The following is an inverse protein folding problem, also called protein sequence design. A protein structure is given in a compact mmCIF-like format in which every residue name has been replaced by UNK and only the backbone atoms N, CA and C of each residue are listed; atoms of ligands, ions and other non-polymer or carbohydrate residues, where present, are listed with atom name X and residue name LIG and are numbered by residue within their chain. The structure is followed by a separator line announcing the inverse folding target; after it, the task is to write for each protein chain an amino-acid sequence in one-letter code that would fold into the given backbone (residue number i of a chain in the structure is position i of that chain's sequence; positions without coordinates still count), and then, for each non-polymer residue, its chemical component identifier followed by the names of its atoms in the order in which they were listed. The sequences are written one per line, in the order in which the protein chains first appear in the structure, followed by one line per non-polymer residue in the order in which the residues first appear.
data_IF_375993892424
#
_entry.id   IF_375993892424
#
_cell.length_a   1.000
_cell.length_b   1.000
_cell.length_c   1.000
_cell.angle_alpha   90.00
_cell.angle_beta   90.00
_cell.angle_gamma   90.00
#
_symmetry.space_group_name_H-M   'P 1'
#
loop_
_entity.id
_entity.type
_entity.pdbx_description
1 polymer ?
#
# COMPACT_ATOMS: atom_id res chain seq x y z
N UNK A 1 -8.18 1.21 16.28
CA UNK A 1 -8.34 0.46 15.05
C UNK A 1 -9.27 -0.29 15.54
N UNK A 2 -10.18 -0.81 16.58
CA UNK A 2 -11.28 -1.85 16.37
C UNK A 2 -12.17 -1.42 16.07
N UNK A 3 -12.60 0.23 16.39
CA UNK A 3 -13.91 0.32 15.58
C UNK A 3 -14.01 0.59 13.80
N UNK A 4 -12.66 1.11 13.39
CA UNK A 4 -12.19 1.10 11.77
C UNK A 4 -12.54 -0.60 11.30
N UNK A 5 -11.64 -1.45 12.21
CA UNK A 5 -11.88 -2.73 11.55
C UNK A 5 -13.11 -3.20 11.38
N UNK A 6 -14.24 -2.65 12.69
CA UNK A 6 -15.66 -3.59 12.67
C UNK A 6 -16.25 -1.85 11.75
N UNK A 7 -16.06 -1.24 10.96
CA UNK A 7 -16.60 -0.24 10.65
C UNK A 7 -16.54 -1.27 8.90
N UNK A 8 -15.20 -1.34 8.73
CA UNK A 8 -14.71 -1.88 7.10
C UNK A 8 -15.02 -3.15 6.87
N UNK A 9 -15.37 -4.27 7.90
CA UNK A 9 -16.11 -5.39 8.14
C UNK A 9 -17.52 -4.92 7.71
N UNK A 10 -18.26 -4.37 8.42
CA UNK A 10 -19.62 -4.40 8.64
C UNK A 10 -20.03 -3.52 7.03
N UNK A 11 -18.67 -3.05 6.36
CA UNK A 11 -19.70 -1.82 5.13
C UNK A 11 -18.78 -2.70 3.94
N UNK A 12 -18.36 -3.91 3.71
CA UNK A 12 -17.66 -4.45 2.98
C UNK A 12 -16.62 -3.77 2.54
N UNK A 13 -15.66 -3.28 3.16
CA UNK A 13 -14.24 -2.81 2.84
C UNK A 13 -13.62 -4.07 2.58
N UNK A 14 -13.34 -4.85 4.26
CA UNK A 14 -12.53 -5.87 4.00
C UNK A 14 -13.32 -6.78 4.94
N UNK A 15 -13.04 -8.15 4.54
CA UNK A 15 -13.51 -9.46 4.86
C UNK A 15 -12.50 -10.17 5.32
N UNK A 16 -12.55 -11.09 6.50
CA UNK A 16 -12.16 -12.63 6.39
C UNK A 16 -11.83 -13.42 5.50
N UNK A 17 -10.68 -13.68 4.89
CA UNK A 17 -10.43 -14.53 3.84
C UNK A 17 -10.34 -15.62 3.99
N UNK A 18 -11.77 -16.68 3.37
CA UNK A 18 -12.44 -17.76 3.61
C UNK A 18 -13.20 -17.99 4.99
N UNK A 19 -13.65 -16.95 5.17
CA UNK A 19 -14.11 -17.06 6.63
C UNK A 19 -15.03 -18.15 6.99
N UNK A 20 -16.37 -18.84 5.51
CA UNK A 20 -17.27 -19.69 6.02
C UNK A 20 -16.56 -20.95 6.58
N UNK A 21 -15.22 -21.24 6.40
CA UNK A 21 -14.04 -22.34 6.79
C UNK A 21 -13.29 -21.81 7.78
N UNK A 22 -13.83 -20.68 8.35
CA UNK A 22 -13.07 -20.53 9.68
C UNK A 22 -11.47 -19.46 9.41
N UNK A 23 -11.69 -18.80 8.44
CA UNK A 23 -10.64 -18.18 7.48
C UNK A 23 -9.50 -19.00 7.77
N UNK A 24 -8.17 -17.96 7.15
CA UNK A 24 -6.56 -18.51 7.28
C UNK A 24 -6.08 -17.12 7.88
N UNK A 25 -5.17 -17.37 8.85
CA UNK A 25 -4.88 -16.60 9.88
C UNK A 25 -4.35 -15.37 9.37
N UNK A 26 -4.58 -13.96 9.12
CA UNK A 26 -4.30 -12.69 8.72
C UNK A 26 -4.14 -12.95 7.47
N UNK A 27 -5.12 -13.10 6.75
CA UNK A 27 -5.70 -13.07 5.15
C UNK A 27 -7.26 -12.12 4.89
N UNK A 28 -6.57 -11.75 3.99
CA UNK A 28 -8.32 -10.31 3.83
C UNK A 28 -8.55 -10.35 2.31
N UNK A 29 -10.06 -10.65 2.23
CA UNK A 29 -10.77 -10.17 0.95
C UNK A 29 -10.91 -8.91 0.68
N UNK A 30 -11.02 -7.99 0.03
CA UNK A 30 -11.26 -6.76 -0.04
C UNK A 30 -12.48 -7.05 -0.88
N UNK A 31 -13.72 -6.62 0.00
CA UNK A 31 -15.11 -6.28 -0.32
C UNK A 31 -15.71 -5.37 -1.77
N UNK A 32 -16.79 -5.34 -1.57
CA UNK A 32 -17.00 -4.36 -3.16
C UNK A 32 -16.98 -2.88 -2.82
N UNK A 33 -17.01 -2.45 -1.63
CA UNK A 33 -16.22 -1.02 -1.45
C UNK A 33 -14.52 -0.74 -0.99
N UNK A 34 -13.71 -2.41 -0.77
CA UNK A 34 -12.57 -2.42 -0.31
C UNK A 34 -11.97 -2.27 -1.84
N UNK A 35 -12.39 -3.27 -2.40
CA UNK A 35 -12.20 -3.15 -4.35
C UNK A 35 -11.97 -1.82 -4.98
N UNK A 36 -12.95 -0.88 -4.53
CA UNK A 36 -13.43 0.70 -5.13
C UNK A 36 -11.96 1.07 -4.51
N UNK A 37 -12.26 0.88 -3.50
CA UNK A 37 -11.06 2.07 -2.76
C UNK A 37 -9.41 1.47 -3.23
N UNK A 38 -8.95 0.79 -2.93
CA UNK A 38 -8.30 0.05 -3.61
C UNK A 38 -8.02 0.25 -5.06
N UNK A 39 -8.23 0.42 -5.84
CA UNK A 39 -8.67 0.45 -7.50
C UNK A 39 -8.22 2.01 -7.08
N UNK A 40 -9.11 2.70 -6.54
CA UNK A 40 -8.57 4.13 -6.65
C UNK A 40 -7.65 4.70 -6.42
N UNK A 41 -7.17 4.50 -5.03
CA UNK A 41 -5.75 4.47 -4.63
C UNK A 41 -4.58 3.92 -6.08
N UNK A 42 -4.57 2.77 -6.38
CA UNK A 42 -3.78 2.51 -7.65
C UNK A 42 -3.66 3.14 -9.08
N UNK A 43 -5.27 3.78 -8.99
CA UNK A 43 -5.24 4.55 -10.41
C UNK A 43 -4.48 6.12 -9.85
N UNK A 44 -4.72 7.00 -8.87
CA UNK A 44 -4.21 7.47 -8.68
C UNK A 44 -2.51 7.61 -8.41
N UNK A 45 -1.79 6.50 -7.96
CA UNK A 45 -0.80 6.34 -8.34
C UNK A 45 -0.17 6.28 -9.30
N UNK A 46 -0.48 5.44 -10.45
CA UNK A 46 -0.36 5.19 -12.13
C UNK A 46 -0.83 6.86 -12.64
N UNK A 47 -1.35 7.50 -12.11
CA UNK A 47 -1.74 8.57 -12.49
C UNK A 47 -0.41 9.82 -12.69
N UNK A 48 -0.19 9.99 -11.42
CA UNK A 48 1.37 10.60 -10.82
C UNK A 48 2.53 10.15 -11.24
N UNK A 49 2.62 9.03 -11.09
CA UNK A 49 3.93 8.44 -11.18
C UNK A 49 4.45 7.66 -12.57
N UNK A 50 3.20 7.46 -13.61
CA UNK A 50 3.50 6.90 -14.70
C UNK A 50 2.79 7.78 -15.66
N UNK A 51 1.78 7.90 -15.74
CA UNK A 51 0.78 8.98 -16.51
C UNK A 51 1.47 10.29 -17.59
N UNK A 52 1.34 10.92 -15.87
CA UNK A 52 1.57 12.39 -16.11
C UNK A 52 3.00 12.69 -16.04
N UNK A 53 4.05 11.19 -15.56
CA UNK A 53 5.29 11.91 -14.86
C UNK A 53 5.72 11.56 -16.57
N UNK A 54 6.41 12.84 -17.12
CA UNK A 54 7.15 12.62 -18.43
C UNK A 54 8.34 11.37 -18.80
N UNK A 55 9.20 10.81 -16.97
CA UNK A 55 10.39 10.31 -17.13
C UNK A 55 9.95 9.20 -17.50
N UNK A 56 8.84 8.70 -16.86
CA UNK A 56 8.20 7.22 -16.43
C UNK A 56 7.60 6.70 -17.69
N UNK A 57 7.66 5.11 -17.12
CA UNK A 57 6.71 3.92 -18.65
C UNK A 57 6.11 3.04 -17.36
N UNK A 58 5.49 2.26 -17.81
CA UNK A 58 4.65 1.37 -16.80
C UNK A 58 5.10 -0.34 -17.13
N UNK A 59 5.45 -1.01 -16.80
CA UNK A 59 5.28 -2.57 -16.90
C UNK A 59 4.35 -3.30 -16.03
N UNK A 60 3.86 -4.48 -16.77
CA UNK A 60 3.30 -5.92 -15.29
C UNK A 60 4.25 -7.21 -16.04
N UNK A 61 5.17 -7.26 -14.80
CA UNK A 61 5.97 -8.94 -14.74
C UNK A 61 5.54 -10.06 -13.92
N UNK A 62 5.54 -11.10 -14.77
CA UNK A 62 4.96 -12.50 -14.03
C UNK A 62 5.94 -12.39 -12.51
N UNK A 63 4.59 -12.97 -11.76
CA UNK A 63 4.85 -13.61 -10.82
C UNK A 63 6.23 -14.58 -10.28
N UNK A 64 5.82 -15.74 -11.42
CA UNK A 64 6.71 -16.39 -11.57
C UNK A 64 7.82 -15.76 -12.47
N UNK A 65 8.96 -16.45 -11.72
CA UNK A 65 10.49 -15.89 -12.50
C UNK A 65 11.38 -17.03 -12.50
N UNK A 66 12.50 -16.86 -13.04
CA UNK A 66 13.56 -17.87 -13.15
C UNK A 66 14.12 -17.50 -11.81
N UNK A 67 14.35 -18.89 -11.32
CA UNK A 67 14.81 -18.61 -10.06
C UNK A 67 16.52 -17.88 -9.82
N UNK A 68 16.89 -17.87 -11.08
CA UNK A 68 18.66 -17.25 -11.50
C UNK A 68 17.98 -15.73 -10.52
N UNK A 69 17.24 -15.33 -10.85
CA UNK A 69 16.45 -14.05 -10.72
C UNK A 69 16.74 -14.02 -9.06
N UNK A 70 16.26 -14.80 -8.30
CA UNK A 70 16.39 -14.41 -6.72
C UNK A 70 18.12 -15.29 -6.34
N UNK A 71 18.63 -15.54 -6.79
CA UNK A 71 20.03 -16.05 -6.64
C UNK A 71 20.75 -14.54 -6.82
N UNK A 72 20.48 -13.90 -7.95
CA UNK A 72 21.24 -12.99 -8.55
C UNK A 72 20.77 -11.58 -7.29
N UNK A 73 19.54 -11.69 -7.05
CA UNK A 73 18.82 -10.71 -6.31
C UNK A 73 19.30 -10.86 -4.24
N UNK A 74 20.12 -11.92 -4.26
CA UNK A 74 20.41 -12.49 -2.94
C UNK A 74 19.11 -12.98 -2.34
N UNK A 75 18.10 -12.73 -2.33
CA UNK A 75 16.54 -13.48 -2.01
C UNK A 75 16.94 -15.11 -1.31
N UNK A 76 17.49 -15.84 -2.32
CA UNK A 76 17.50 -17.57 -1.51
C UNK A 76 18.64 -17.37 -0.29
N UNK A 77 19.97 -16.72 -0.57
CA UNK A 77 20.68 -16.70 0.78
C UNK A 77 20.28 -15.70 1.90
N UNK A 78 19.38 -14.26 1.73
CA UNK A 78 19.57 -13.89 2.53
C UNK A 78 18.63 -13.13 3.35
N UNK A 79 17.21 -13.45 1.87
CA UNK A 79 16.18 -12.67 2.72
C UNK A 79 15.25 -13.85 3.88
N UNK A 80 15.40 -13.79 5.04
CA UNK A 80 14.90 -14.53 6.29
C UNK A 80 14.99 -13.75 7.60
N UNK A 81 14.53 -14.56 8.37
CA UNK A 81 14.16 -13.57 9.58
C UNK A 81 14.82 -14.65 10.74
N UNK A 82 15.14 -14.25 11.49
CA UNK A 82 15.71 -14.92 12.95
C UNK A 82 14.85 -15.40 13.57
N UNK A 83 14.47 -16.45 13.89
CA UNK A 83 13.09 -17.14 14.33
C UNK A 83 13.87 -18.04 15.64
N UNK A 84 12.92 -18.31 16.27
CA UNK A 84 12.93 -19.03 18.07
C UNK A 84 11.67 -19.47 18.49
N UNK A 85 11.56 -20.37 18.88
CA UNK A 85 10.07 -21.00 19.34
C UNK A 85 10.34 -20.95 20.46
N UNK A 86 9.28 -20.65 21.43
CA UNK A 86 9.08 -21.11 22.90
C UNK A 86 9.26 -22.23 23.37
N UNK A 87 9.65 -23.86 24.20
CA UNK A 87 9.87 -24.71 24.23
C UNK A 87 8.42 -25.24 24.99
N UNK A 88 7.76 -24.05 25.21
CA UNK A 88 6.98 -24.59 26.51
C UNK A 88 5.53 -24.26 25.93
N UNK A 89 5.50 -23.31 25.29
CA UNK A 89 3.77 -23.49 25.14
C UNK A 89 4.10 -23.48 23.01
N UNK A 90 4.98 -23.78 22.80
CA UNK A 90 5.53 -24.01 21.29
C UNK A 90 4.84 -22.53 20.31
N UNK A 91 5.04 -21.50 20.95
CA UNK A 91 4.93 -20.04 20.24
C UNK A 91 5.94 -19.76 19.45
N UNK A 92 5.65 -19.37 18.34
CA UNK A 92 7.15 -18.86 17.61
C UNK A 92 7.35 -17.37 17.28
N UNK A 93 8.21 -16.91 17.49
CA UNK A 93 8.79 -15.23 17.64
C UNK A 93 10.03 -14.91 16.38
N UNK A 94 9.88 -13.92 15.87
CA UNK A 94 11.29 -13.57 15.73
C UNK A 94 11.69 -12.80 16.66
N UNK A 95 13.06 -13.20 17.00
CA UNK A 95 14.31 -13.01 17.87
C UNK A 95 14.31 -11.58 17.95
N UNK A 96 14.73 -10.95 17.17
CA UNK A 96 14.99 -9.37 16.58
C UNK A 96 14.14 -9.00 17.36
N UNK A 97 12.53 -8.83 17.10
CA UNK A 97 11.22 -8.09 17.57
C UNK A 97 11.11 -8.45 19.25
N UNK A 98 11.37 -9.40 19.44
CA UNK A 98 11.38 -9.98 21.29
C UNK A 98 12.26 -9.25 21.89
N UNK A 99 13.83 -8.87 21.28
CA UNK A 99 13.92 -8.34 21.79
C UNK A 99 14.13 -6.47 21.75
N UNK A 100 13.53 -6.10 20.54
CA UNK A 100 13.08 -4.47 20.41
C UNK A 100 12.22 -4.33 21.47
N UNK A 101 11.21 -4.86 21.85
CA UNK A 101 10.05 -4.75 22.39
C UNK A 101 10.87 -4.88 23.96
N UNK A 102 11.25 -5.93 24.41
CA UNK A 102 11.62 -5.78 25.43
C UNK A 102 13.02 -4.23 25.76
N UNK A 103 13.29 -3.75 25.34
CA UNK A 103 14.49 -3.14 25.23
C UNK A 103 13.40 -1.71 25.26
N UNK A 104 12.43 -1.72 24.38
CA UNK A 104 11.25 -0.55 24.38
C UNK A 104 10.13 -0.84 25.91
N UNK A 105 9.65 -1.80 26.24
CA UNK A 105 9.49 -1.91 27.91
C UNK A 105 10.60 -1.68 28.53
N UNK A 106 11.49 -1.74 28.74
CA UNK A 106 12.32 -1.38 29.83
C UNK A 106 13.13 0.17 29.52
N UNK A 107 12.72 0.65 28.76
CA UNK A 107 13.58 1.93 28.08
C UNK A 107 14.92 1.61 27.95
N UNK A 108 15.56 0.69 27.45
CA UNK A 108 17.17 0.00 27.15
C UNK A 108 17.02 0.91 26.05
N UNK A 109 18.48 1.39 25.65
CA UNK A 109 18.90 1.67 24.40
C UNK A 109 20.12 1.02 24.33
N UNK A 110 20.62 0.40 22.90
CA UNK A 110 21.71 -0.18 22.44
C UNK A 110 22.50 0.59 21.19
N UNK A 111 23.43 0.66 21.44
CA UNK A 111 24.25 1.26 19.74
C UNK A 111 23.98 0.49 18.62
N UNK A 112 23.38 1.13 17.93
CA UNK A 112 23.07 0.41 16.30
C UNK A 112 21.44 -0.15 16.19
N UNK A 113 21.24 -1.27 15.98
CA UNK A 113 20.38 -1.79 15.92
C UNK A 113 20.20 -3.06 15.81
N UNK A 114 18.97 -3.90 16.68
CA UNK A 114 19.20 -5.77 16.57
C UNK A 114 19.58 -6.45 15.52
N UNK A 115 18.46 -5.48 14.64
CA UNK A 115 18.66 -6.35 13.02
C UNK A 115 20.35 -6.26 12.28
N UNK A 116 21.07 -5.78 12.63
CA UNK A 116 22.43 -5.91 12.65
C UNK A 116 23.19 -7.20 13.80
N UNK A 117 22.63 -7.29 14.70
CA UNK A 117 23.63 -8.40 15.34
C UNK A 117 22.97 -10.22 14.87
N UNK A 118 24.08 -10.55 15.14
CA UNK A 118 24.09 -12.02 14.72
C UNK A 118 23.29 -13.01 15.66
N UNK A 119 23.07 -13.72 14.83
CA UNK A 119 22.19 -14.94 15.64
C UNK A 119 22.53 -15.30 17.17
N UNK A 120 23.82 -15.49 17.71
CA UNK A 120 25.03 -15.65 18.80
C UNK A 120 24.59 -14.36 19.76
N UNK A 121 24.60 -13.73 19.41
CA UNK A 121 24.58 -12.03 19.84
C UNK A 121 23.11 -11.67 20.31
N UNK A 122 21.99 -11.97 19.65
CA UNK A 122 20.30 -12.05 19.90
C UNK A 122 20.47 -13.04 21.13
N UNK A 123 20.73 -14.60 20.80
CA UNK A 123 20.48 -15.19 21.75
C UNK A 123 21.15 -15.03 23.24
N UNK A 124 22.50 -14.62 23.08
CA UNK A 124 22.68 -14.21 24.70
C UNK A 124 22.53 -13.35 25.60
N UNK A 125 21.73 -12.53 24.30
CA UNK A 125 20.90 -10.79 25.01
C UNK A 125 19.73 -11.70 25.43
N UNK A 126 18.98 -12.50 24.43
CA UNK A 126 17.68 -12.68 25.22
C UNK A 126 17.62 -13.99 26.64
N UNK A 127 19.08 -14.71 26.64
CA UNK A 127 19.06 -15.49 27.78
C UNK A 127 19.54 -15.01 29.32
N UNK A 128 20.64 -13.56 28.84
CA UNK A 128 21.24 -12.65 29.60
C UNK A 128 20.01 -11.22 30.52
N UNK A 129 19.00 -11.45 29.99
CA UNK A 129 18.10 -10.35 30.28
C UNK A 129 16.72 -11.29 30.81
N UNK A 130 17.05 -12.71 30.47
CA UNK A 130 15.76 -13.62 31.09
C UNK A 130 14.13 -13.43 30.40
N UNK A 131 14.46 -12.83 28.73
CA UNK A 131 13.29 -11.71 28.54
C UNK A 131 12.39 -13.39 28.27
N UNK A 132 11.20 -12.99 28.80
CA UNK A 132 9.88 -13.62 28.79
C UNK A 132 9.13 -13.75 27.63
N UNK A 133 8.41 -15.20 27.06
CA UNK A 133 7.69 -15.47 26.30
C UNK A 133 6.54 -14.57 26.31
N UNK A 134 5.65 -13.99 25.36
CA UNK A 134 5.00 -12.72 25.61
C UNK A 134 3.77 -13.67 25.58
N UNK A 135 3.63 -14.87 25.18
CA UNK A 135 2.13 -15.60 24.99
C UNK A 135 2.35 -16.48 26.81
N UNK A 136 3.38 -17.44 27.55
CA UNK A 136 2.84 -17.70 28.55
C UNK A 136 3.95 -17.57 29.72
N UNK A 137 4.77 -16.77 29.66
CA UNK A 137 5.76 -15.67 30.30
C UNK A 137 6.67 -16.29 31.00
N UNK A 138 7.15 -17.77 30.17
CA UNK A 138 8.60 -18.79 30.65
C UNK A 138 9.61 -18.29 29.68
N UNK A 139 10.67 -18.50 30.41
CA UNK A 139 12.41 -18.13 29.25
C UNK A 139 12.85 -19.21 28.93
N UNK A 140 12.22 -20.26 28.48
CA UNK A 140 13.12 -21.62 27.94
C UNK A 140 12.72 -21.46 26.55
N UNK A 141 13.69 -21.05 25.40
CA UNK A 141 13.38 -20.92 23.86
C UNK A 141 14.50 -22.09 23.15
N UNK A 142 13.80 -22.17 21.88
CA UNK A 142 15.05 -22.51 20.98
C UNK A 142 16.46 -22.11 20.45
N UNK A 143 17.22 -22.61 20.02
CA UNK A 143 18.51 -22.14 19.06
C UNK A 143 17.84 -20.79 18.02
N UNK A 144 18.24 -19.87 17.87
CA UNK A 144 17.76 -19.54 16.83
C UNK A 144 18.08 -19.77 15.49
N UNK A 145 17.49 -19.61 14.48
CA UNK A 145 17.42 -20.31 13.07
C UNK A 145 17.10 -19.35 12.07
N UNK A 146 17.80 -19.14 11.02
CA UNK A 146 17.35 -18.31 9.70
C UNK A 146 15.76 -19.13 9.60
N UNK A 147 15.03 -18.31 8.81
CA UNK A 147 13.45 -18.62 8.42
C UNK A 147 13.56 -17.94 7.04
N UNK A 148 13.57 -18.38 5.66
CA UNK A 148 13.65 -17.86 4.43
C UNK A 148 12.16 -17.93 4.59
N UNK A 149 11.72 -16.36 3.77
CA UNK A 149 10.10 -15.68 3.73
C UNK A 149 10.09 -15.98 2.36
N UNK A 150 10.66 -16.62 1.69
CA UNK A 150 9.96 -16.80 0.56
C UNK A 150 9.23 -18.05 0.23
N UNK A 151 8.09 -17.73 -0.42
CA UNK A 151 7.59 -19.00 -1.01
C UNK A 151 7.60 -19.91 -1.80
N UNK A 152 7.42 -21.02 -1.92
CA UNK A 152 8.27 -21.91 -2.51
C UNK A 152 6.86 -23.37 -3.29
N UNK A 153 7.24 -23.05 -4.54
CA UNK A 153 6.16 -23.91 -5.27
C UNK A 153 6.39 -24.64 -6.21
N UNK A 154 6.47 -25.55 -7.50
CA UNK A 154 6.85 -26.10 -7.96
C UNK A 154 5.57 -26.26 -9.33
N UNK A 155 6.67 -26.35 -10.43
CA UNK A 155 6.46 -26.32 -12.29
C UNK A 155 6.54 -27.55 -12.83
N UNK A 156 5.32 -27.83 -13.08
CA UNK A 156 5.16 -28.93 -13.58
C UNK A 156 4.44 -30.51 -12.63
N UNK A 157 4.57 -32.02 -12.83
CA UNK A 157 4.38 -32.80 -12.29
C UNK A 157 4.87 -33.32 -11.04
N UNK A 158 6.20 -33.21 -10.95
CA UNK A 158 6.85 -33.28 -10.00
C UNK A 158 7.90 -32.61 -8.78
N UNK A 159 7.61 -32.70 -7.76
CA UNK A 159 8.35 -31.68 -6.51
C UNK A 159 9.72 -32.27 -6.55
N UNK A 160 10.46 -31.55 -7.18
CA UNK A 160 11.70 -31.76 -6.91
C UNK A 160 12.98 -30.49 -7.48
N UNK A 161 14.12 -30.32 -6.83
CA UNK A 161 14.79 -29.11 -6.96
C UNK A 161 14.52 -28.41 -8.66
N UNK A 162 14.71 -29.79 -9.63
CA UNK A 162 14.72 -28.67 -10.67
C UNK A 162 13.66 -28.06 -11.21
N UNK A 163 12.07 -27.78 -10.64
CA UNK A 163 11.14 -27.89 -10.81
C UNK A 163 10.64 -26.78 -10.14
N UNK A 164 11.97 -26.53 -8.65
CA UNK A 164 11.45 -25.20 -7.53
C UNK A 164 11.03 -24.14 -7.99
N UNK A 165 9.95 -23.20 -8.14
CA UNK A 165 9.93 -22.06 -8.59
C UNK A 165 9.47 -21.68 -6.92
N UNK A 166 9.46 -19.81 -7.07
CA UNK A 166 8.98 -18.97 -6.10
C UNK A 166 8.19 -18.08 -6.18
N UNK A 167 7.22 -17.96 -5.50
CA UNK A 167 6.37 -16.57 -5.22
C UNK A 167 7.16 -15.12 -5.28
N UNK A 168 7.33 -14.33 -5.76
CA UNK A 168 7.70 -13.43 -6.24
C UNK A 168 7.86 -12.64 -4.48
N UNK A 169 8.73 -12.40 -3.65
CA UNK A 169 8.66 -11.49 -2.66
C UNK A 169 8.46 -9.87 -2.76
N UNK A 170 8.54 -9.23 -4.02
CA UNK A 170 8.84 -7.95 -4.35
C UNK A 170 8.71 -7.45 -5.73
N UNK A 171 8.33 -6.18 -6.06
CA UNK A 171 8.24 -6.57 -7.57
C UNK A 171 8.92 -6.13 -8.61
N UNK A 172 10.05 -5.37 -7.92
CA UNK A 172 11.17 -4.61 -8.31
C UNK A 172 12.20 -5.14 -9.10
N UNK A 173 12.35 -6.79 -8.79
CA UNK A 173 12.99 -7.43 -9.81
C UNK A 173 12.68 -7.87 -11.05
N UNK A 174 11.49 -7.45 -11.27
CA UNK A 174 10.53 -7.69 -12.33
C UNK A 174 11.29 -6.79 -13.19
N UNK A 175 11.40 -5.65 -12.76
CA UNK A 175 12.34 -4.59 -13.35
C UNK A 175 13.02 -4.72 -13.55
N UNK A 176 13.85 -4.93 -13.15
CA UNK A 176 15.61 -4.58 -13.38
C UNK A 176 15.80 -5.68 -14.07
N UNK A 177 15.17 -6.86 -13.97
CA UNK A 177 15.56 -7.74 -15.26
C UNK A 177 14.99 -7.61 -16.85
N UNK A 178 13.79 -6.73 -16.71
CA UNK A 178 13.32 -6.22 -18.07
C UNK A 178 13.54 -4.83 -18.28
N UNK A 179 14.95 -4.11 -17.35
CA UNK A 179 15.42 -2.87 -17.95
C UNK A 179 15.69 -2.50 -19.02
N UNK A 180 16.49 -3.56 -19.95
CA UNK A 180 16.89 -3.52 -21.68
C UNK A 180 15.71 -3.51 -22.47
N UNK A 181 14.95 -4.42 -22.27
CA UNK A 181 13.26 -4.47 -23.04
C UNK A 181 13.10 -3.01 -22.82
N UNK A 182 12.57 -2.74 -21.55
CA UNK A 182 11.81 -1.34 -21.37
C UNK A 182 12.36 -0.19 -22.31
N UNK A 183 13.83 -0.53 -21.92
CA UNK A 183 14.76 1.03 -22.30
C UNK A 183 14.59 0.89 -23.88
N UNK A 184 14.94 -0.57 -24.64
CA UNK A 184 14.56 -0.51 -26.30
C UNK A 184 13.29 0.26 -26.80
N UNK A 185 12.38 -0.62 -25.94
CA UNK A 185 11.68 -0.66 -26.99
C UNK A 185 10.55 1.00 -26.61
N UNK A 186 10.83 1.52 -25.52
CA UNK A 186 10.07 3.11 -25.19
C UNK A 186 10.94 3.87 -25.76
N UNK A 187 12.63 3.79 -25.79
CA UNK A 187 13.56 4.65 -26.55
C UNK A 187 14.06 5.44 -25.30
N UNK A 188 13.08 5.23 -24.24
CA UNK A 188 13.43 6.41 -22.89
C UNK A 188 15.16 6.53 -23.12
N UNK A 189 15.58 7.40 -22.63
CA UNK A 189 16.79 8.06 -21.94
C UNK A 189 16.83 7.93 -20.75
N UNK A 190 17.93 7.55 -20.35
CA UNK A 190 18.43 8.21 -18.32
C UNK A 190 18.27 9.03 -18.43
N UNK A 191 17.74 10.40 -17.09
CA UNK A 191 16.83 9.29 -16.09
C UNK A 191 15.19 9.17 -16.83
N UNK A 192 15.03 7.87 -16.67
CA UNK A 192 14.06 7.44 -16.68
C UNK A 192 13.51 6.03 -15.70
N UNK A 193 12.14 6.33 -15.25
CA UNK A 193 11.84 5.15 -14.38
C UNK A 193 10.69 3.91 -15.01
N UNK A 194 10.51 3.23 -14.33
CA UNK A 194 9.93 2.06 -14.58
C UNK A 194 9.02 1.90 -13.28
N UNK A 195 7.90 1.69 -13.74
CA UNK A 195 6.79 1.68 -12.82
C UNK A 195 5.92 0.28 -12.77
N UNK A 196 5.40 -0.30 -11.71
CA UNK A 196 4.86 -2.03 -11.34
C UNK A 196 4.13 -1.73 -10.29
N UNK A 197 2.68 -2.23 -10.48
CA UNK A 197 1.50 -2.76 -9.37
C UNK A 197 1.55 -4.13 -9.18
N UNK A 198 1.91 -4.66 -8.51
CA UNK A 198 1.55 -6.57 -8.31
C UNK A 198 1.66 -6.65 -7.24
N UNK A 199 1.55 -7.99 -7.18
CA UNK A 199 1.35 -8.71 -6.10
C UNK A 199 2.55 -9.58 -5.26
N UNK A 200 3.11 -9.27 -4.52
CA UNK A 200 4.15 -10.08 -3.82
C UNK A 200 3.61 -10.47 -2.29
N UNK A 201 4.20 -11.61 -1.80
CA UNK A 201 4.20 -12.74 -1.24
C UNK A 201 5.39 -13.02 -0.16
N UNK A 202 4.95 -12.93 0.63
CA UNK A 202 6.45 -12.78 2.24
C UNK A 202 5.63 -13.86 3.18
N UNK A 203 6.24 -15.08 3.39
CA UNK A 203 5.96 -15.77 4.14
C UNK A 203 6.23 -15.65 5.62
N UNK A 204 5.20 -14.38 6.54
CA UNK A 204 5.71 -13.79 7.29
C UNK A 204 5.46 -14.25 9.11
N UNK A 205 6.41 -14.32 9.49
CA UNK A 205 6.18 -15.16 10.72
C UNK A 205 5.18 -15.00 11.68
N UNK A 206 5.00 -13.05 11.56
CA UNK A 206 4.03 -12.73 12.62
C UNK A 206 3.55 -11.74 11.66
N UNK A 207 2.85 -12.15 10.65
CA UNK A 207 1.62 -10.94 10.72
C UNK A 207 0.58 -10.46 11.52
N UNK A 208 0.12 -9.17 11.62
CA UNK A 208 -0.55 -8.53 12.34
C UNK A 208 -1.11 -7.22 11.81
N UNK A 209 -1.68 -6.68 12.69
CA UNK A 209 -2.30 -5.40 12.62
C UNK A 209 -3.71 -5.38 11.40
N UNK A 210 -4.22 -5.96 11.19
CA UNK A 210 -5.31 -6.28 10.13
C UNK A 210 -4.55 -6.22 8.59
N UNK A 211 -4.21 -5.51 7.79
CA UNK A 211 -4.08 -5.47 6.34
C UNK A 211 -2.84 -5.14 6.29
N UNK A 212 -2.23 -4.23 7.35
CA UNK A 212 -0.76 -4.00 7.63
C UNK A 212 0.76 -4.60 7.35
N UNK A 213 -0.02 -5.93 8.11
CA UNK A 213 1.26 -7.16 7.63
C UNK A 213 0.69 -8.67 7.12
N UNK A 214 0.52 -8.77 5.49
CA UNK A 214 0.10 -9.71 5.58
C UNK A 214 1.16 -10.59 4.45
N UNK A 215 0.50 -11.94 3.98
CA UNK A 215 1.71 -12.47 3.58
C UNK A 215 1.97 -12.31 1.91
N UNK A 216 0.08 -12.19 1.79
CA UNK A 216 -0.57 -11.88 0.42
C UNK A 216 -0.63 -10.51 0.71
N UNK A 217 0.00 -9.56 -0.33
CA UNK A 217 -0.01 -8.33 -0.65
C UNK A 217 0.14 -7.63 -2.02
N UNK A 218 -0.11 -6.19 -2.15
CA UNK A 218 0.46 -5.81 -3.41
C UNK A 218 0.96 -4.54 -3.45
N UNK A 219 2.29 -4.38 -4.04
CA UNK A 219 3.06 -3.28 -4.24
C UNK A 219 2.81 -2.45 -5.09
N UNK A 220 3.14 -1.15 -4.93
CA UNK A 220 2.90 0.11 -5.62
C UNK A 220 4.91 0.84 -6.19
N UNK A 221 5.57 0.11 -7.10
CA UNK A 221 6.90 0.34 -7.13
C UNK A 221 7.34 0.88 -8.23
N UNK A 222 8.44 1.82 -8.49
CA UNK A 222 8.69 2.35 -9.21
C UNK A 222 10.70 2.46 -8.81
N UNK A 223 11.06 1.97 -10.30
CA UNK A 223 12.67 2.07 -9.98
C UNK A 223 12.95 3.08 -11.28
N UNK A 224 13.65 3.94 -10.53
CA UNK A 224 14.18 5.36 -11.48
C UNK A 224 15.86 5.35 -11.97
N UNK A 225 15.63 5.13 -12.81
CA UNK A 225 17.36 4.74 -13.39
C UNK A 225 17.97 6.19 -13.71
N UNK A 226 18.72 6.73 -13.16
CA UNK A 226 19.57 7.76 -13.39
C UNK A 226 21.24 7.87 -13.52
N UNK A 227 21.83 8.81 -13.83
CA UNK A 227 23.44 8.88 -13.96
C UNK A 227 24.15 8.74 -12.44
N UNK A 228 25.47 7.87 -12.22
CA UNK A 228 25.95 7.57 -11.07
C UNK A 228 26.40 9.15 -11.10
N UNK A 229 26.19 9.58 -9.54
CA UNK A 229 26.52 11.18 -9.49
C UNK A 229 25.40 11.84 -8.98
N UNK A 230 24.02 11.26 -10.06
CA UNK A 230 23.01 12.16 -10.23
C UNK A 230 21.74 11.72 -8.67
N UNK A 231 22.27 10.73 -8.37
CA UNK A 231 21.25 9.69 -7.75
C UNK A 231 20.93 10.42 -6.13
N UNK A 232 21.75 10.94 -5.78
CA UNK A 232 20.92 11.66 -4.15
C UNK A 232 19.90 13.09 -4.54
N UNK A 233 20.41 13.76 -5.78
CA UNK A 233 19.47 15.00 -6.26
C UNK A 233 17.90 14.25 -6.62
N UNK A 234 18.01 13.36 -7.01
CA UNK A 234 16.85 12.39 -7.59
C UNK A 234 16.20 11.76 -6.56
N UNK A 235 16.81 11.08 -5.67
CA UNK A 235 16.56 10.71 -4.06
C UNK A 235 15.69 11.66 -3.41
N UNK A 236 16.30 12.76 -3.04
CA UNK A 236 15.62 14.34 -2.58
C UNK A 236 14.15 14.72 -3.36
N UNK A 237 14.29 14.55 -4.71
CA UNK A 237 13.18 14.89 -5.43
C UNK A 237 11.99 13.82 -4.94
N UNK A 238 12.28 12.33 -5.34
CA UNK A 238 11.50 11.43 -5.09
C UNK A 238 10.46 11.52 -3.74
N UNK A 239 11.51 11.46 -2.79
CA UNK A 239 11.22 11.79 -1.06
C UNK A 239 9.82 12.99 -1.21
N UNK A 240 10.51 14.19 -1.86
CA UNK A 240 9.27 15.34 -1.58
C UNK A 240 7.95 14.67 -2.82
N UNK A 241 8.24 14.24 -3.71
CA UNK A 241 6.80 14.04 -4.62
C UNK A 241 6.23 13.04 -3.89
N UNK A 242 6.90 11.76 -3.37
CA UNK A 242 6.06 10.91 -2.43
C UNK A 242 5.27 11.31 -1.51
N UNK A 243 5.91 12.22 -0.30
CA UNK A 243 5.36 12.91 0.34
C UNK A 243 4.33 14.01 0.00
N UNK A 244 4.31 14.46 -1.09
CA UNK A 244 3.28 15.32 -1.30
C UNK A 244 2.10 14.63 -2.16
N UNK A 245 2.09 13.86 -2.80
CA UNK A 245 1.36 12.53 -3.24
C UNK A 245 0.38 12.44 -2.05
N UNK A 246 0.71 12.10 -0.61
CA UNK A 246 -0.11 11.35 0.31
C UNK A 246 -0.89 12.95 0.66
N UNK A 247 -0.10 13.57 0.92
CA UNK A 247 -0.84 15.04 1.25
C UNK A 247 -1.83 15.59 0.44
N UNK A 248 -1.94 15.40 -0.87
CA UNK A 248 -2.80 16.14 -1.97
C UNK A 248 -4.09 14.67 -1.80
N UNK A 249 -3.62 13.54 -0.85
CA UNK A 249 -5.18 12.46 -0.92
C UNK A 249 -5.59 12.45 -0.11
N UNK A 250 -5.37 13.66 0.90
CA UNK A 250 -6.22 13.82 2.79
C UNK A 250 -4.92 13.07 3.51
N UNK A 251 -3.83 12.79 3.31
CA UNK A 251 -3.26 12.35 5.02
C UNK A 251 -2.79 14.04 5.50
N UNK A 252 -2.84 14.05 6.76
CA UNK A 252 -2.58 15.26 7.49
C UNK A 252 -0.83 14.96 7.67
N UNK A 253 -0.29 16.38 7.56
CA UNK A 253 1.49 16.53 7.38
C UNK A 253 1.52 16.02 9.49
N UNK A 254 0.73 15.81 10.33
CA UNK A 254 0.75 16.01 11.93
C UNK A 254 0.75 14.55 12.28
N UNK A 255 0.08 13.25 10.62
CA UNK A 255 -0.23 12.37 10.60
C UNK A 255 0.83 11.23 10.05
N UNK A 256 1.86 12.28 9.61
CA UNK A 256 2.70 11.75 9.19
C UNK A 256 4.46 12.22 9.12
N UNK A 257 5.14 11.39 9.10
CA UNK A 257 6.94 11.36 9.45
C UNK A 257 8.03 11.10 8.18
N UNK A 258 9.11 11.97 8.17
CA UNK A 258 9.60 11.05 7.55
C UNK A 258 11.11 10.58 8.49
N UNK A 259 11.37 9.57 8.52
CA UNK A 259 12.51 8.97 9.17
C UNK A 259 13.80 8.19 7.94
N UNK A 260 14.54 8.74 8.07
CA UNK A 260 15.78 8.55 7.49
C UNK A 260 16.49 7.75 8.12
N UNK A 261 17.18 6.56 7.44
CA UNK A 261 17.81 5.31 7.86
C UNK A 261 19.32 5.69 8.63
N UNK A 262 19.86 5.67 10.00
CA UNK A 262 20.96 6.40 10.24
C UNK A 262 22.32 5.20 9.61
N UNK A 263 23.19 5.22 9.29
CA UNK A 263 24.59 4.38 8.31
C UNK A 263 24.50 2.87 8.29
N UNK A 264 24.21 2.47 9.66
CA UNK A 264 24.21 1.23 10.50
C UNK A 264 22.71 0.53 10.32
N UNK A 265 21.86 1.18 9.83
CA UNK A 265 20.47 0.80 9.46
C UNK A 265 20.41 0.46 8.12
N UNK A 266 21.49 1.27 6.89
CA UNK A 266 20.88 0.91 5.99
C UNK A 266 21.56 -0.52 5.31
N UNK A 267 20.87 -1.45 4.13
CA UNK A 267 21.59 -2.04 3.51
C UNK A 267 23.01 -1.54 3.10
N UNK A 268 23.87 -2.78 3.02
CA UNK A 268 24.84 -2.84 2.52
C UNK A 268 24.66 -2.15 0.76
N UNK A 269 23.88 -1.93 0.14
CA UNK A 269 24.00 -1.47 -1.12
C UNK A 269 22.60 -0.18 -1.34
N UNK A 270 22.72 0.63 -0.12
CA UNK A 270 21.96 1.90 -0.02
C UNK A 270 22.99 3.01 0.28
N UNK A 271 23.41 3.76 -0.30
CA UNK A 271 23.29 5.15 -0.17
C UNK A 271 22.53 6.24 0.95
N UNK A 272 21.46 5.65 0.92
CA UNK A 272 20.02 6.33 1.53
C UNK A 272 18.83 5.86 1.60
N UNK A 273 18.42 5.67 2.76
CA UNK A 273 16.64 4.80 3.12
C UNK A 273 15.82 6.19 3.45
N UNK A 274 14.89 6.62 3.22
CA UNK A 274 13.93 7.49 3.91
C UNK A 274 12.62 6.87 4.00
N UNK A 275 12.22 6.50 5.23
CA UNK A 275 11.04 5.93 5.21
C UNK A 275 9.68 6.98 5.35
N UNK A 276 8.59 6.95 4.74
CA UNK A 276 7.34 7.95 5.16
C UNK A 276 6.43 7.12 5.73
N UNK A 277 7.13 7.10 7.49
CA UNK A 277 6.16 6.78 8.26
C UNK A 277 4.53 7.61 8.35
N UNK A 278 3.11 6.53 8.67
CA UNK A 278 1.81 7.14 9.09
C UNK A 278 1.39 6.66 10.84
N UNK A 279 0.78 7.49 11.60
CA UNK A 279 0.74 7.60 12.75
C UNK A 279 -0.67 6.80 12.31
N UNK A 280 -0.50 5.42 12.36
CA UNK A 280 -1.68 4.35 12.67
C UNK A 280 -2.28 4.18 14.62
N UNK A 281 -2.98 3.77 14.50
CA UNK A 281 -3.81 3.90 15.78
C UNK A 281 -3.14 2.82 16.80
N UNK A 282 -2.62 2.14 16.42
CA UNK A 282 -1.33 1.33 16.95
C UNK A 282 0.00 1.54 16.85
N UNK A 283 0.40 3.02 16.36
CA UNK A 283 1.43 3.39 16.74
C UNK A 283 1.98 3.77 15.20
N UNK A 284 3.42 4.01 14.74
CA UNK A 284 3.93 4.75 13.69
C UNK A 284 4.50 3.41 12.78
N UNK A 285 4.00 3.54 11.54
CA UNK A 285 4.24 2.50 10.44
C UNK A 285 4.69 2.90 9.56
N UNK A 286 5.47 1.90 8.63
CA UNK A 286 6.36 2.92 7.56
C UNK A 286 4.72 2.21 6.48
N UNK A 287 5.02 3.56 5.57
CA UNK A 287 3.94 3.51 4.49
C UNK A 287 5.06 3.50 3.31
N UNK A 288 5.93 4.29 2.91
CA UNK A 288 6.75 4.31 1.84
C UNK A 288 8.26 4.21 2.38
N UNK A 289 9.02 3.32 1.69
CA UNK A 289 10.58 3.09 1.72
C UNK A 289 10.80 3.90 0.48
N UNK A 290 11.95 5.28 0.06
CA UNK A 290 12.61 5.53 -0.39
C UNK A 290 14.23 5.16 0.34
N UNK A 291 14.64 4.52 -1.63
CA UNK A 291 15.94 4.19 -1.25
C UNK A 291 16.70 4.53 -2.63
N UNK A 292 17.92 5.08 -2.18
CA UNK A 292 18.90 5.24 -3.20
C UNK A 292 19.98 4.15 -3.22
N UNK A 293 19.40 2.44 -4.46
CA UNK A 293 19.71 1.29 -4.67
C UNK A 293 21.18 1.24 -4.90
N UNK A 294 22.05 2.80 -5.27
CA UNK A 294 22.98 2.29 -6.42
C UNK A 294 22.89 2.12 -7.91
N UNK A 295 23.82 0.93 -8.39
CA UNK A 295 23.67 0.29 -9.42
C UNK A 295 23.97 -1.44 -8.86
N UNK A 296 23.84 -1.68 -8.06
CA UNK A 296 23.67 -3.03 -6.99
C UNK A 296 23.03 -3.63 -7.80
N UNK A 297 21.76 -3.46 -8.32
CA UNK A 297 20.91 -4.85 -8.69
C UNK A 297 20.73 -5.10 -10.05
N UNK A 298 21.24 -3.90 -10.95
CA UNK A 298 21.88 -4.08 -12.19
C UNK A 298 23.06 -4.72 -12.52
N UNK A 299 23.84 -4.65 -11.36
CA UNK A 299 25.03 -5.10 -11.75
C UNK A 299 25.12 -6.51 -11.21
N UNK A 300 24.24 -7.19 -10.44
CA UNK A 300 24.27 -8.74 -9.98
C UNK A 300 23.14 -9.09 -10.97
N UNK A 301 22.52 -8.64 -11.58
CA UNK A 301 21.77 -9.81 -12.78
C UNK A 301 22.88 -9.67 -14.06
N UNK A 302 23.96 -8.76 -14.07
CA UNK A 302 24.75 -8.87 -15.02
C UNK A 302 25.81 -9.16 -15.02
N UNK A 303 26.07 -9.75 -13.38
CA UNK A 303 26.99 -10.70 -13.06
C UNK A 303 26.57 -12.12 -12.62
N UNK A 304 25.61 -12.37 -12.77
CA UNK A 304 25.07 -13.55 -12.77
C UNK A 304 24.32 -14.39 -13.99
N UNK A 305 23.80 -13.42 -14.65
CA UNK A 305 23.47 -13.63 -16.63
C UNK A 305 23.85 -13.63 -17.48
N UNK A 306 25.42 -12.98 -17.30
CA UNK A 306 26.16 -12.60 -18.17
C UNK A 306 25.82 -11.70 -19.44
N UNK A 307 24.94 -10.77 -19.13
CA UNK A 307 24.20 -10.12 -19.73
C UNK A 307 24.55 -8.66 -19.56
N UNK A 308 24.40 -7.70 -20.53
CA UNK A 308 25.17 -6.41 -20.49
C UNK A 308 24.20 -5.53 -19.73
N UNK A 309 24.08 -4.71 -18.46
CA UNK A 309 23.07 -4.24 -18.16
C UNK A 309 23.36 -2.57 -18.34
N UNK A 310 24.28 -2.18 -18.66
CA UNK A 310 24.63 -0.88 -18.94
C UNK A 310 23.79 0.03 -20.28
N UNK A 311 24.24 1.26 -19.94
CA UNK A 311 23.24 2.62 -20.65
C UNK A 311 24.37 2.76 -21.36
N UNK A 312 24.56 3.20 -22.93
CA UNK A 312 25.33 3.68 -23.53
C UNK A 312 24.52 5.15 -23.27
N UNK A 313 25.05 6.45 -23.19
CA UNK A 313 24.76 7.87 -23.31
C UNK A 313 25.19 8.44 -24.32
N UNK A 314 24.53 8.95 -25.32
CA UNK A 314 24.77 8.75 -26.74
C UNK A 314 25.51 10.22 -26.66
N UNK A 315 24.63 11.51 -25.79
CA UNK A 315 24.98 12.91 -26.14
C UNK A 315 26.54 12.62 -25.01
N UNK A 316 26.74 12.32 -24.19
CA UNK A 316 27.85 12.19 -22.94
C UNK A 316 28.92 11.43 -23.53
N UNK A 317 28.33 10.56 -24.91
CA UNK A 317 29.34 9.41 -25.02
C UNK A 317 29.94 8.32 -24.59
N UNK A 318 29.46 8.18 -23.30
CA UNK A 318 29.85 7.79 -21.82
C UNK A 318 29.01 6.27 -21.84
N UNK A 319 29.47 5.14 -21.04
CA UNK A 319 29.15 4.02 -21.15
C UNK A 319 29.19 3.43 -19.91
N UNK A 320 27.59 3.42 -18.74
CA UNK A 320 27.53 2.96 -17.50
C UNK A 320 26.41 2.11 -16.63
N UNK A 321 26.85 1.24 -15.75
CA UNK A 321 25.46 0.92 -15.11
C UNK A 321 25.08 2.12 -14.04
N UNK A 322 23.42 2.20 -14.58
CA UNK A 322 22.60 3.52 -14.36
C UNK A 322 22.34 3.18 -12.47
N UNK A 323 22.77 3.77 -11.72
CA UNK A 323 22.08 4.35 -9.95
C UNK A 323 21.10 3.88 -10.13
N UNK A 324 20.07 3.40 -9.27
CA UNK A 324 18.25 3.49 -8.84
C UNK A 324 17.73 3.91 -7.85
N UNK A 325 17.05 5.02 -7.96
CA UNK A 325 15.93 5.18 -6.76
C UNK A 325 14.76 4.70 -6.99
N UNK A 326 14.33 4.17 -5.78
CA UNK A 326 13.34 3.33 -5.36
C UNK A 326 12.72 4.09 -4.37
N UNK A 327 11.59 4.55 -5.08
CA UNK A 327 9.69 4.61 -4.67
C UNK A 327 9.39 3.30 -4.31
N UNK A 328 9.50 2.59 -2.94
CA UNK A 328 8.39 1.26 -2.83
C UNK A 328 7.23 2.01 -2.04
N UNK A 329 5.98 1.31 -2.30
CA UNK A 329 4.97 1.42 -1.42
C UNK A 329 3.90 0.33 -1.29
N UNK A 330 3.77 -0.38 0.35
CA UNK A 330 2.40 -1.46 0.12
C UNK A 330 1.17 -0.60 -0.15
N UNK A 331 0.55 -1.04 -1.31
CA UNK A 331 -0.92 -0.39 -1.67
C UNK A 331 -1.71 -0.86 -0.22
N UNK A 332 -1.58 -2.42 0.18
CA UNK A 332 -2.74 -2.23 1.20
C UNK A 332 -2.26 -1.76 2.39
N UNK A 333 -0.96 -1.43 2.87
CA UNK A 333 -0.86 -0.34 3.55
C UNK A 333 -1.35 1.27 3.83
N UNK A 334 -0.83 1.49 2.79
CA UNK A 334 -1.98 2.88 2.19
C UNK A 334 -3.33 3.68 2.37
N UNK A 335 -3.64 1.78 1.69
CA UNK A 335 -5.34 2.09 1.93
C UNK A 335 -5.78 1.92 3.21
N UNK A 336 -4.85 0.94 4.30
CA UNK A 336 -5.60 1.30 5.67
C UNK A 336 -5.11 2.42 6.46
N UNK A 337 -4.15 3.05 5.83
CA UNK A 337 -3.86 4.28 6.29
C UNK A 337 -4.81 5.41 5.73
N UNK A 338 -5.38 5.95 4.23
CA UNK A 338 -6.36 6.54 4.43
C UNK A 338 -7.44 6.31 4.58
N UNK A 339 -7.97 4.98 5.04
CA UNK A 339 -8.99 5.09 5.74
C UNK A 339 -8.87 4.94 7.10
N UNK A 340 -7.78 4.98 7.96
CA UNK A 340 -7.95 5.78 9.09
C UNK A 340 -7.86 7.02 9.10
N UNK A 341 -7.27 7.88 8.53
CA UNK A 341 -6.90 8.85 8.11
C UNK A 341 -8.72 9.66 8.10
N UNK A 342 -9.18 9.11 6.87
CA UNK A 342 -10.59 9.60 6.62
C UNK A 342 -11.76 9.24 7.63
N UNK A 343 -11.25 8.36 9.06
CA UNK A 343 -12.44 7.76 9.76
C UNK A 343 -12.91 8.71 10.88
N UNK A 344 -13.83 9.32 10.97
CA UNK A 344 -14.33 10.00 12.30
C UNK A 344 -15.75 9.82 12.47
N UNK A 345 -15.89 10.58 13.96
CA UNK A 345 -17.46 10.49 14.45
C UNK A 345 -17.41 11.91 15.52
N UNK A 346 -18.28 12.62 14.30
CA UNK A 346 -18.64 13.94 14.30
C UNK A 346 -19.95 14.29 15.43
N UNK A 347 -20.05 14.70 16.41
CA UNK A 347 -21.21 15.14 17.57
C UNK A 347 -22.11 16.09 16.48
N UNK A 348 -23.08 15.78 16.63
CA UNK A 348 -24.09 16.56 15.92
C UNK A 348 -24.88 17.97 16.94
N UNK A 349 -25.37 18.59 16.56
CA UNK A 349 -26.80 19.54 17.05
C UNK A 349 -27.72 18.25 17.92
N UNK A 350 -28.00 18.18 19.00
CA UNK A 350 -28.67 16.96 19.51
C UNK A 350 -28.02 16.41 20.44
N UNK A 351 -26.91 15.90 20.42
CA UNK A 351 -26.08 14.78 20.94
C UNK A 351 -26.32 13.28 20.26
N UNK A 352 -26.35 13.33 18.62
CA UNK A 352 -26.60 12.50 17.56
C UNK A 352 -25.05 12.17 17.29
N UNK A 353 -24.51 11.09 17.15
CA UNK A 353 -23.23 10.85 16.18
C UNK A 353 -23.16 10.46 14.94
N UNK A 354 -22.83 10.84 13.77
CA UNK A 354 -22.08 11.22 12.79
C UNK A 354 -21.05 10.08 12.62
N UNK A 355 -21.09 9.09 12.01
CA UNK A 355 -19.96 8.48 11.48
C UNK A 355 -19.91 8.58 10.13
N UNK A 356 -18.32 8.86 9.73
CA UNK A 356 -18.18 9.60 8.39
C UNK A 356 -16.35 8.72 8.06
N UNK A 357 -16.45 9.01 6.90
CA UNK A 357 -15.00 8.77 6.31
C UNK A 357 -14.97 9.42 5.33
N UNK A 358 -13.84 10.85 5.78
CA UNK A 358 -13.95 12.01 4.88
C UNK A 358 -12.61 11.52 3.54
N UNK A 359 -12.82 10.41 2.81
CA UNK A 359 -12.14 10.27 1.75
C UNK A 359 -11.96 11.52 0.97
N UNK A 360 -10.77 11.31 0.37
CA UNK A 360 -10.27 12.47 -0.79
C UNK A 360 -11.51 11.86 -2.27
N UNK A 361 -11.60 13.13 -2.72
CA UNK A 361 -12.68 12.45 -3.66
C UNK A 361 -12.59 11.67 -4.63
N UNK A 362 -11.08 11.42 -5.11
CA UNK A 362 -10.36 10.67 -6.14
C UNK A 362 -10.42 9.19 -5.53
N UNK A 363 -10.09 9.07 -4.13
CA UNK A 363 -10.59 7.86 -3.36
C UNK A 363 -11.33 7.16 -3.00
N UNK A 364 -12.76 8.03 -2.85
CA UNK A 364 -14.12 7.39 -2.28
C UNK A 364 -14.47 6.24 -3.13
N UNK A 365 -15.03 5.38 -2.63
CA UNK A 365 -15.26 4.08 -3.45
C UNK A 365 -16.63 4.33 -4.06
N UNK A 366 -17.66 4.65 -3.65
CA UNK A 366 -18.43 5.62 -3.88
C UNK A 366 -18.32 6.84 -4.25
N UNK A 367 -18.86 7.40 -5.56
CA UNK A 367 -18.52 9.01 -5.91
C UNK A 367 -19.75 10.08 -5.63
N UNK A 368 -20.66 9.17 -6.16
CA UNK A 368 -22.47 9.97 -5.87
C UNK A 368 -23.03 8.85 -5.25
N UNK A 369 -24.01 9.27 -4.27
CA UNK A 369 -24.94 8.77 -4.15
C UNK A 369 -25.96 9.24 -4.64
N UNK A 370 -26.83 8.81 -5.75
CA UNK A 370 -28.36 8.75 -6.08
C UNK A 370 -29.80 8.96 -5.11
N UNK A 371 -29.91 9.30 -4.80
CA UNK A 371 -31.37 9.50 -3.36
C UNK A 371 -32.86 9.75 -4.24
N UNK A 372 -33.79 9.28 -4.62
CA UNK A 372 -34.96 9.65 -4.71
C UNK A 372 -35.88 10.28 -3.44
N UNK A 373 -36.12 11.48 -3.21
CA UNK A 373 -36.83 11.78 -1.92
C UNK A 373 -37.73 10.88 -1.22
N UNK A 374 -38.42 10.52 -2.67
CA UNK A 374 -39.79 9.55 -1.99
C UNK A 374 -39.60 8.41 -3.11
N UNK A 375 -40.31 7.09 -3.34
CA UNK A 375 -40.06 6.42 -4.18
C UNK A 375 -40.71 5.97 -5.13
N UNK A 376 -42.48 7.39 -5.09
CA UNK A 376 -42.55 7.61 -6.46
C UNK A 376 -41.87 8.91 -7.30
N UNK A 377 -40.69 8.92 -6.96
CA UNK A 377 -39.19 9.64 -7.96
C UNK A 377 -38.41 8.81 -8.44
N UNK A 378 -38.76 7.41 -8.70
CA UNK A 378 -37.39 6.51 -8.62
C UNK A 378 -37.30 6.70 -10.02
N UNK A 379 -38.14 6.54 -10.92
CA UNK A 379 -38.22 7.05 -12.66
C UNK A 379 -36.90 8.35 -12.78
N UNK A 380 -37.28 9.28 -12.31
CA UNK A 380 -36.41 10.49 -12.33
C UNK A 380 -34.98 10.19 -11.95
N UNK A 381 -35.03 9.75 -10.68
CA UNK A 381 -33.70 9.55 -10.39
C UNK A 381 -32.80 8.27 -10.77
N UNK A 382 -33.42 7.29 -11.34
CA UNK A 382 -32.60 5.95 -12.11
C UNK A 382 -32.01 6.62 -13.37
N UNK A 383 -33.04 7.73 -13.78
CA UNK A 383 -32.47 8.29 -14.96
C UNK A 383 -31.05 9.03 -14.56
N UNK A 384 -30.73 9.39 -13.76
CA UNK A 384 -29.73 10.48 -13.41
C UNK A 384 -28.86 9.70 -13.31
N UNK A 385 -29.22 8.30 -12.12
CA UNK A 385 -28.04 7.21 -12.06
C UNK A 385 -27.66 6.62 -13.61
N UNK A 386 -28.46 6.14 -14.56
CA UNK A 386 -27.96 5.74 -15.85
C UNK A 386 -27.11 6.47 -16.51
N UNK A 387 -27.40 8.33 -16.03
CA UNK A 387 -26.19 9.13 -16.82
C UNK A 387 -25.05 8.81 -16.42
N UNK A 388 -25.13 9.40 -15.09
CA UNK A 388 -24.01 9.56 -14.13
C UNK A 388 -22.63 8.53 -14.08
N UNK A 389 -23.78 6.72 -13.69
CA UNK A 389 -22.98 5.99 -13.65
C UNK A 389 -21.79 5.54 -14.91
N UNK A 390 -22.06 6.08 -15.87
CA UNK A 390 -21.60 5.71 -17.53
C UNK A 390 -19.66 6.19 -16.79
N UNK A 391 -20.06 7.39 -16.04
CA UNK A 391 -18.24 8.46 -15.69
C UNK A 391 -18.12 7.84 -14.44
N UNK A 392 -18.57 7.52 -13.55
CA UNK A 392 -18.55 7.33 -11.88
C UNK A 392 -18.79 6.22 -11.45
N UNK A 393 -18.52 5.49 -10.70
CA UNK A 393 -19.19 4.75 -10.00
C UNK A 393 -20.04 5.41 -8.73
N UNK A 394 -21.56 5.01 -8.87
CA UNK A 394 -22.36 5.92 -8.33
C UNK A 394 -23.16 4.49 -7.55
N UNK A 395 -24.23 4.82 -6.87
CA UNK A 395 -25.09 3.82 -6.00
C UNK A 395 -26.22 4.49 -5.56
N UNK A 396 -27.47 3.83 -5.86
CA UNK A 396 -28.81 4.17 -6.05
C UNK A 396 -29.47 3.86 -4.94
N UNK A 397 -30.08 4.59 -3.83
CA UNK A 397 -31.06 4.26 -2.64
C UNK A 397 -31.78 4.99 -2.56
N UNK A 398 -33.14 3.78 -2.40
CA UNK A 398 -34.56 4.08 -2.12
C UNK A 398 -35.05 3.68 -0.78
N UNK A 399 -34.08 3.43 -0.71
CA UNK A 399 -34.82 2.54 1.17
C UNK A 399 -34.68 3.29 2.36
N UNK A 400 -35.95 3.65 3.46
CA UNK A 400 -35.98 4.42 4.57
C UNK A 400 -36.13 5.77 4.00
N UNK A 401 -35.97 6.48 5.03
CA UNK A 401 -36.21 8.48 4.72
C UNK A 401 -34.77 8.29 4.45
N UNK A 402 -34.83 9.97 3.79
CA UNK A 402 -33.55 10.55 3.59
C UNK A 402 -32.65 10.83 4.29
N UNK A 403 -32.55 11.21 5.65
CA UNK A 403 -32.11 11.01 6.62
C UNK A 403 -30.61 9.95 7.03
N UNK A 404 -31.87 8.85 6.76
CA UNK A 404 -30.82 7.25 7.06
C UNK A 404 -29.81 7.38 5.43
N UNK A 405 -30.23 7.66 4.41
CA UNK A 405 -29.91 7.66 3.36
C UNK A 405 -28.46 8.32 3.51
N UNK A 406 -28.45 9.25 3.35
CA UNK A 406 -27.23 10.32 3.93
C UNK A 406 -26.30 9.63 5.03
N UNK A 407 -26.29 9.31 5.65
CA UNK A 407 -25.60 8.48 7.11
C UNK A 407 -25.10 7.17 6.19
N UNK A 408 -25.92 6.45 5.47
CA UNK A 408 -24.99 5.46 5.04
C UNK A 408 -23.68 6.15 4.27
N UNK A 409 -24.31 7.31 3.33
CA UNK A 409 -23.70 7.08 2.29
C UNK A 409 -22.13 8.20 2.90
N UNK A 410 -22.26 8.53 3.93
CA UNK A 410 -21.35 9.24 4.79
C UNK A 410 -20.53 8.44 5.97
N UNK A 411 -21.08 7.49 6.03
CA UNK A 411 -20.42 5.83 6.47
C UNK A 411 -19.10 5.01 5.45
N UNK A 412 -19.61 5.22 4.21
CA UNK A 412 -19.01 4.50 3.29
C UNK A 412 -18.32 6.50 2.32
N UNK A 413 -18.03 7.18 2.84
CA UNK A 413 -17.52 7.93 2.69
C UNK A 413 -17.86 8.74 0.95
N UNK A 414 -18.81 8.16 0.80
CA UNK A 414 -19.19 9.40 -0.81
C UNK A 414 -19.26 10.86 -0.50
N UNK A 415 -18.76 11.16 -1.46
CA UNK A 415 -18.23 12.98 -1.04
C UNK A 415 -19.64 13.27 -1.34
N UNK A 416 -20.40 13.27 -2.66
CA UNK A 416 -21.52 13.70 -3.02
C UNK A 416 -23.07 13.28 -2.98
N UNK A 417 -24.09 13.27 -2.35
CA UNK A 417 -25.24 12.94 -2.82
C UNK A 417 -26.50 13.80 -3.74
N UNK A 418 -27.07 13.18 -5.12
CA UNK A 418 -27.75 13.65 -5.54
C UNK A 418 -29.06 13.28 -4.98
N UNK A 419 -30.14 14.34 -4.62
CA UNK A 419 -31.63 13.60 -4.15
C UNK A 419 -32.25 14.69 -5.49
N UNK A 420 -33.34 13.78 -5.90
CA UNK A 420 -34.41 14.06 -7.09
C UNK A 420 -35.62 13.90 -6.22
N UNK A 421 -36.44 15.57 -6.05
CA UNK A 421 -37.13 15.56 -5.32
C UNK A 421 -38.33 16.21 -6.16
N UNK A 422 -39.62 16.78 -5.66
CA UNK A 422 -40.97 16.91 -6.47
C UNK A 422 -40.74 18.24 -7.59
N UNK A 423 -39.74 19.51 -6.88
CA UNK A 423 -39.28 20.31 -7.33
C UNK A 423 -38.45 20.04 -8.80
N UNK A 424 -37.80 18.62 -8.63
CA UNK A 424 -37.11 18.18 -10.18
C UNK A 424 -37.96 17.66 -11.02
N UNK A 425 -39.34 17.59 -10.74
CA UNK A 425 -39.91 17.65 -12.13
C UNK A 425 -40.45 18.62 -12.74
N UNK A 426 -40.23 19.74 -12.01
CA UNK A 426 -40.94 21.45 -12.29
C UNK A 426 -39.69 22.15 -13.03
N UNK A 427 -38.71 22.11 -12.21
CA UNK A 427 -37.68 22.89 -12.57
C UNK A 427 -36.00 22.14 -13.10
N UNK A 428 -36.29 20.91 -13.49
CA UNK A 428 -34.93 20.55 -13.85
C UNK A 428 -33.31 20.33 -13.54
N UNK A 429 -34.11 20.69 -12.02
CA UNK A 429 -32.69 20.39 -11.00
C UNK A 429 -33.31 19.69 -9.91
N UNK A 430 -32.13 19.52 -9.20
CA UNK A 430 -31.48 18.22 -8.14
C UNK A 430 -31.29 18.67 -7.34
N UNK A 431 -30.84 18.05 -5.74
CA UNK A 431 -29.94 19.10 -4.57
C UNK A 431 -28.73 18.24 -4.60
N UNK A 432 -27.72 18.86 -4.74
CA UNK A 432 -26.08 18.23 -4.51
C UNK A 432 -26.00 18.59 -3.24
N UNK A 433 -25.72 17.30 -2.13
CA UNK A 433 -25.24 17.76 -0.92
C UNK A 433 -23.59 17.19 -0.99
N UNK A 434 -23.03 18.08 0.10
CA UNK A 434 -21.27 17.82 0.05
C UNK A 434 -21.58 16.82 1.50
N UNK A 435 -20.64 15.56 1.44
CA UNK A 435 -20.55 15.12 2.59
C UNK A 435 -20.30 15.92 3.87
N UNK A 436 -18.89 16.42 3.78
CA UNK A 436 -17.42 17.20 4.63
C UNK A 436 -18.76 18.43 5.03
N UNK A 437 -19.29 19.17 4.53
CA UNK A 437 -20.07 20.68 4.68
C UNK A 437 -21.47 20.62 5.02
N UNK A 438 -22.10 19.34 4.65
CA UNK A 438 -23.18 19.02 5.27
C UNK A 438 -24.36 19.64 3.95
N UNK A 439 -23.59 20.78 3.40
CA UNK A 439 -23.99 21.99 2.40
C UNK A 439 -25.15 21.50 1.25
N UNK A 440 -25.91 22.09 0.94
CA UNK A 440 -26.75 21.08 -0.28
C UNK A 440 -26.87 22.81 -1.23
N UNK A 441 -26.57 22.44 -2.41
CA UNK A 441 -26.94 23.26 -3.70
C UNK A 441 -27.94 22.93 -4.61
N UNK A 442 -28.36 23.81 -5.39
CA UNK A 442 -29.60 23.39 -6.59
C UNK A 442 -28.67 23.28 -7.68
N UNK A 443 -28.29 22.34 -8.68
CA UNK A 443 -27.78 22.30 -10.02
C UNK A 443 -28.75 21.87 -11.01
N UNK A 444 -28.73 22.37 -11.93
CA UNK A 444 -29.34 21.71 -12.57
C UNK A 444 -28.97 20.48 -13.37
N UNK A 445 -30.02 19.17 -14.27
CA UNK A 445 -29.84 18.08 -14.51
C UNK A 445 -29.07 18.23 -15.63
N UNK A 446 -28.95 18.97 -16.54
CA UNK A 446 -28.08 19.07 -17.59
C UNK A 446 -26.71 19.59 -17.13
N UNK A 447 -26.24 20.22 -16.45
CA UNK A 447 -24.98 21.03 -15.96
C UNK A 447 -24.14 19.91 -14.84
N UNK A 448 -24.75 18.80 -14.37
CA UNK A 448 -24.17 17.43 -13.54
C UNK A 448 -22.85 17.42 -14.00
N UNK A 449 -23.07 16.70 -14.96
CA UNK A 449 -21.66 16.46 -15.67
C UNK A 449 -20.16 16.92 -15.76
N UNK A 450 -20.61 18.62 -15.88
CA UNK A 450 -19.79 19.65 -15.91
C UNK A 450 -19.19 19.65 -14.75
N UNK A 451 -19.96 19.63 -13.59
CA UNK A 451 -20.15 19.75 -11.95
C UNK A 451 -19.33 18.58 -11.45
N UNK A 452 -19.81 17.69 -11.82
CA UNK A 452 -18.98 16.52 -11.25
C UNK A 452 -17.62 16.69 -12.02
N UNK A 453 -16.97 16.86 -13.46
CA UNK A 453 -15.59 16.87 -13.85
C UNK A 453 -15.22 17.43 -13.19
N UNK A 454 -15.71 18.86 -12.64
CA UNK A 454 -14.78 19.38 -11.66
C UNK A 454 -14.23 19.10 -10.22
N UNK A 455 -15.43 18.52 -9.58
CA UNK A 455 -15.49 18.00 -8.12
C UNK A 455 -14.56 17.03 -8.35
N UNK A 456 -14.21 16.07 -9.08
CA UNK A 456 -13.21 15.13 -9.18
C UNK A 456 -12.20 15.29 -9.88
N UNK A 457 -12.00 16.46 -10.54
CA UNK A 457 -10.34 16.68 -11.00
C UNK A 457 -9.12 16.32 -9.80
N UNK A 458 -8.40 15.39 -10.16
CA UNK A 458 -7.43 15.19 -9.38
C UNK A 458 -5.73 14.85 -10.51
#
# INVERSE_FOLDING_TARGET
MDKIVALAKARGFVYPGSEIYGGLANTWDYGNLGVELKNNVKRAWWKKFVQENPYNVGVDCAILMNPQTWVASGHLGGFSDPLMDCKSCKERFRADKLIEDYLAENNMTIEGSVDAWSQEEMKAFVEEHQIPCPSCGKHDFTDIRQFNLMFKTFQGVTEDAKNTVYLRPETAQGIFVNFKNVQRTSRKKVPFGIGQIGKSFRNEITPGNFTFRTREFEQMELEFFCKPGTDLEWFQYWRAFCRDWLLNLGIKEEEMRLRDHSPEELCFYSKGTTDIEFLFPFGWGELWGIADRTDYDLTQHQNVSGEDMSYFDDELKEKYVPYVVEPSLGADRVVLAFLCAAYDEEELEGGDVRTVLHFHPALAPVKIGVLPLSKKLNEGAEKIFAQLSKTYNCEFDDRGNIGKRYRRQDEIGTPFCVTYDFESEEDGAVTVRDRDTMEQERIKIEDLEKYFAEKFAY
#
